data_IF_655238784804
#
_entry.id   IF_655238784804
#
_cell.length_a   1.000
_cell.length_b   1.000
_cell.length_c   1.000
_cell.angle_alpha   90.00
_cell.angle_beta   90.00
_cell.angle_gamma   90.00
#
_symmetry.space_group_name_H-M   'P 1'
#
loop_
_entity.id
_entity.type
_entity.pdbx_description
1 polymer ?
#
# COMPACT_ATOMS: atom_id res chain seq x y z
N UNK A 1 23.91 -2.64 38.91
CA UNK A 1 22.93 -3.38 39.50
C UNK A 1 21.40 -2.58 39.11
N UNK A 2 20.58 -2.71 38.15
CA UNK A 2 19.44 -1.92 38.03
C UNK A 2 18.32 -2.41 37.89
N UNK A 3 17.48 -2.60 39.88
CA UNK A 3 16.30 -3.08 39.61
C UNK A 3 15.47 -2.83 38.57
N UNK A 4 14.54 -3.19 38.09
CA UNK A 4 13.06 -3.14 37.39
C UNK A 4 12.36 -2.73 38.37
N UNK A 5 11.87 -1.35 38.71
CA UNK A 5 10.35 -0.82 39.02
C UNK A 5 8.98 -2.07 39.05
N UNK A 6 8.84 -2.30 40.47
CA UNK A 6 7.96 -2.96 40.01
C UNK A 6 6.62 -1.92 40.20
N UNK A 7 6.32 -1.81 38.95
CA UNK A 7 4.64 -0.96 38.80
C UNK A 7 3.85 -1.95 38.89
N UNK A 8 2.96 -1.58 39.61
CA UNK A 8 1.45 -2.27 39.42
C UNK A 8 1.11 -3.08 37.96
N UNK A 9 0.63 -3.91 37.86
CA UNK A 9 -0.09 -4.67 36.96
C UNK A 9 -1.78 -3.95 36.73
N UNK A 10 -1.50 -2.74 35.98
CA UNK A 10 -2.73 -2.05 35.47
C UNK A 10 -3.05 -3.08 34.79
N UNK A 11 -4.08 -3.98 35.12
CA UNK A 11 -4.49 -5.54 34.13
C UNK A 11 -5.11 -4.48 32.83
N UNK A 12 -4.73 -4.80 31.66
CA UNK A 12 -5.01 -5.01 30.60
C UNK A 12 -5.97 -5.72 30.04
N UNK A 13 -7.08 -5.64 29.19
CA UNK A 13 -8.01 -6.40 28.82
C UNK A 13 -7.39 -6.57 27.06
N UNK A 14 -7.49 -7.48 26.61
CA UNK A 14 -7.32 -7.59 25.32
C UNK A 14 -8.08 -6.66 24.40
N UNK A 15 -7.71 -5.92 23.32
CA UNK A 15 -8.66 -5.09 22.79
C UNK A 15 -10.08 -5.82 22.10
N UNK A 16 -9.91 -7.11 21.80
CA UNK A 16 -10.89 -8.12 20.88
C UNK A 16 -11.56 -9.04 21.98
N UNK A 17 -11.13 -8.57 23.58
CA UNK A 17 -11.72 -9.75 24.22
C UNK A 17 -11.69 -8.96 25.50
N UNK A 18 -12.73 -8.08 26.07
CA UNK A 18 -12.75 -7.28 27.64
C UNK A 18 -12.43 -8.88 28.27
N UNK A 19 -13.30 -10.07 28.11
CA UNK A 19 -13.30 -10.69 29.26
C UNK A 19 -11.42 -11.74 29.64
N UNK A 20 -10.56 -10.84 28.83
CA UNK A 20 -9.24 -11.68 28.81
C UNK A 20 -8.07 -10.51 29.24
N UNK A 21 -7.82 -11.01 30.63
CA UNK A 21 -6.63 -10.26 30.75
C UNK A 21 -5.32 -10.40 29.84
N UNK A 22 -4.37 -9.51 30.12
CA UNK A 22 -2.99 -9.35 29.15
C UNK A 22 -2.15 -8.55 29.39
N UNK A 23 -0.85 -9.18 29.46
CA UNK A 23 0.20 -8.25 29.46
C UNK A 23 1.12 -8.28 28.10
N UNK A 24 0.45 -8.42 27.08
CA UNK A 24 1.23 -8.41 25.68
C UNK A 24 0.48 -7.35 25.05
N UNK A 25 1.62 -6.95 24.53
CA UNK A 25 1.12 -5.57 23.50
C UNK A 25 1.86 -6.14 22.05
N UNK A 26 0.98 -5.27 20.94
CA UNK A 26 2.02 -5.29 19.65
C UNK A 26 2.86 -4.41 19.29
N UNK A 27 4.17 -4.58 19.20
CA UNK A 27 4.75 -3.70 18.97
C UNK A 27 5.06 -2.87 17.19
N UNK A 28 4.10 -2.59 17.13
CA UNK A 28 3.54 -1.68 16.19
C UNK A 28 2.87 -0.46 16.92
N UNK A 29 1.29 -1.26 16.96
CA UNK A 29 0.40 -0.43 17.85
C UNK A 29 0.46 -0.14 19.08
N UNK A 30 1.14 -0.63 20.28
CA UNK A 30 1.05 -0.91 21.29
C UNK A 30 -0.46 -1.38 22.18
N UNK A 31 -1.27 -1.33 21.07
CA UNK A 31 -2.65 -2.37 21.18
C UNK A 31 -2.49 -3.97 22.17
N UNK A 32 -3.20 -3.91 23.35
CA UNK A 32 -3.12 -4.70 24.08
C UNK A 32 -3.70 -6.34 23.01
N UNK A 33 -3.01 -7.14 23.40
CA UNK A 33 -3.65 -8.26 22.87
C UNK A 33 -3.42 -9.79 23.60
N UNK A 34 -4.41 -10.67 23.77
CA UNK A 34 -4.43 -11.98 24.57
C UNK A 34 -3.24 -13.08 23.50
N UNK A 35 -2.81 -13.99 24.04
CA UNK A 35 -1.79 -15.00 23.27
C UNK A 35 -2.58 -15.83 22.46
N UNK A 36 -4.04 -15.65 22.64
CA UNK A 36 -4.57 -16.11 21.00
C UNK A 36 -5.01 -15.12 20.32
N UNK A 37 -4.81 -13.76 20.46
CA UNK A 37 -5.37 -12.64 19.00
C UNK A 37 -3.56 -12.59 18.96
N UNK A 38 -2.32 -13.04 19.72
CA UNK A 38 -1.13 -12.71 19.01
C UNK A 38 -0.83 -13.21 17.42
N UNK A 39 0.05 -12.75 16.32
CA UNK A 39 0.55 -13.37 15.27
C UNK A 39 2.22 -13.17 15.28
N UNK A 40 2.42 -14.26 15.63
CA UNK A 40 4.52 -14.28 15.12
C UNK A 40 4.87 -13.96 13.57
N UNK A 41 5.82 -12.45 14.28
CA UNK A 41 5.89 -12.18 13.28
C UNK A 41 7.77 -12.29 13.11
N UNK A 42 8.26 -12.35 11.91
CA UNK A 42 9.83 -12.65 12.39
C UNK A 42 10.14 -11.28 12.94
N UNK A 43 9.41 -10.54 13.41
CA UNK A 43 10.31 -8.97 14.49
C UNK A 43 9.28 -8.72 15.52
N UNK A 44 9.03 -9.94 15.79
CA UNK A 44 8.49 -10.23 17.27
C UNK A 44 7.36 -10.29 17.11
N UNK A 45 6.13 -10.06 17.83
CA UNK A 45 4.65 -10.36 17.84
C UNK A 45 4.22 -9.09 17.67
N UNK A 46 2.85 -9.45 16.91
CA UNK A 46 1.63 -8.17 16.29
C UNK A 46 0.47 -8.62 16.17
N UNK A 47 -0.53 -7.54 15.97
CA UNK A 47 -1.85 -7.92 16.39
C UNK A 47 -2.40 -8.32 14.97
N UNK A 48 -3.28 -9.43 14.77
CA UNK A 48 -4.05 -9.58 13.27
C UNK A 48 -3.98 -8.29 12.43
N UNK A 49 -4.42 -7.09 12.58
CA UNK A 49 -4.56 -6.12 12.22
C UNK A 49 -3.15 -5.62 11.52
N UNK A 50 -2.28 -5.37 12.06
CA UNK A 50 -0.62 -5.04 12.12
C UNK A 50 0.01 -6.33 11.03
N UNK A 51 -0.62 -7.53 11.10
CA UNK A 51 0.26 -8.73 10.93
C UNK A 51 -0.32 -8.82 9.29
N UNK A 52 -1.59 -8.54 9.05
CA UNK A 52 -2.28 -8.70 7.51
C UNK A 52 -1.29 -7.73 6.55
N UNK A 53 -0.81 -8.52 5.82
CA UNK A 53 0.49 -7.37 4.64
C UNK A 53 -0.66 -7.35 4.20
N UNK A 54 -0.63 -6.13 3.54
CA UNK A 54 -1.66 -5.39 2.39
C UNK A 54 -1.73 -6.06 1.26
N UNK A 55 -2.84 -6.81 0.95
CA UNK A 55 -2.30 -7.35 -0.23
C UNK A 55 -2.10 -6.61 -1.74
N UNK A 56 -0.88 -7.32 -2.04
CA UNK A 56 0.28 -6.56 -3.03
C UNK A 56 -0.50 -5.87 -4.35
N UNK A 57 -0.66 -4.67 -4.68
CA UNK A 57 -1.43 -3.68 -5.80
C UNK A 57 -1.70 -4.59 -7.02
N UNK A 58 -0.30 -5.36 -6.94
CA UNK A 58 -0.34 -6.32 -8.38
C UNK A 58 -0.70 -7.82 -8.35
N UNK A 59 -1.73 -8.02 -7.56
CA UNK A 59 -2.27 -9.29 -7.30
C UNK A 59 -3.80 -8.99 -7.25
N UNK A 60 -4.15 -7.76 -7.24
CA UNK A 60 -6.17 -7.28 -7.57
C UNK A 60 -6.06 -6.59 -8.16
N UNK A 61 -5.06 -6.32 -9.43
CA UNK A 61 -5.43 -5.96 -10.98
C UNK A 61 -6.91 -6.87 -11.77
N UNK A 62 -8.05 -6.15 -11.42
CA UNK A 62 -9.43 -6.23 -12.03
C UNK A 62 -8.93 -6.42 -13.68
N UNK A 63 -9.59 -7.73 -14.59
CA UNK A 63 -9.61 -7.48 -16.03
C UNK A 63 -10.12 -6.40 -16.53
N UNK A 64 -10.95 -5.65 -16.23
CA UNK A 64 -11.36 -4.31 -16.56
C UNK A 64 -10.46 -3.46 -16.70
N UNK A 65 -9.59 -3.19 -15.06
CA UNK A 65 -8.45 -2.56 -15.13
C UNK A 65 -7.22 -2.42 -16.18
N UNK A 66 -6.95 -3.64 -16.40
CA UNK A 66 -5.86 -4.26 -17.35
C UNK A 66 -6.51 -3.85 -18.83
N UNK A 67 -7.85 -4.11 -19.20
CA UNK A 67 -8.49 -4.05 -20.63
C UNK A 67 -8.54 -2.13 -20.32
N UNK A 68 -8.83 -1.42 -19.59
CA UNK A 68 -8.71 0.25 -19.97
C UNK A 68 -6.95 1.00 -20.10
N UNK A 69 -6.15 -0.43 -18.99
CA UNK A 69 -4.57 0.00 -19.40
C UNK A 69 -4.40 -0.30 -20.90
N UNK A 70 -4.86 -1.25 -21.46
CA UNK A 70 -4.52 -1.97 -22.72
C UNK A 70 -5.00 -0.72 -23.68
N UNK A 71 -6.20 -0.65 -23.98
CA UNK A 71 -7.20 0.70 -24.42
C UNK A 71 -6.49 2.15 -24.63
N UNK A 72 -6.30 2.66 -23.09
CA UNK A 72 -5.44 3.65 -23.03
C UNK A 72 -4.26 3.60 -23.69
N UNK A 73 -3.30 3.18 -23.40
CA UNK A 73 -1.96 2.31 -24.02
C UNK A 73 -1.67 2.74 -25.42
N UNK A 74 -2.83 2.06 -26.39
CA UNK A 74 -2.83 1.73 -27.43
C UNK A 74 -3.35 3.27 -28.32
N UNK A 75 -4.62 4.05 -27.06
CA UNK A 75 -4.79 4.97 -28.07
C UNK A 75 -3.59 5.84 -28.24
N UNK A 76 -3.10 6.10 -26.64
CA UNK A 76 -2.06 7.09 -26.81
C UNK A 76 -0.94 6.98 -27.68
N UNK A 77 -0.65 5.72 -28.07
CA UNK A 77 0.56 5.40 -29.21
C UNK A 77 0.40 5.93 -30.27
N UNK A 78 -1.05 5.19 -31.06
CA UNK A 78 -1.50 6.01 -32.37
C UNK A 78 -1.63 7.34 -32.27
N UNK A 79 -2.09 7.84 -31.35
CA UNK A 79 -2.16 9.33 -31.37
C UNK A 79 -0.61 9.77 -31.32
N UNK A 80 -0.01 9.34 -30.46
CA UNK A 80 1.55 9.71 -30.66
C UNK A 80 2.01 9.63 -31.50
N UNK A 81 1.87 8.28 -32.55
CA UNK A 81 2.57 8.13 -33.32
C UNK A 81 1.99 8.77 -35.24
N UNK A 82 0.60 9.10 -34.80
CA UNK A 82 0.33 10.14 -36.09
C UNK A 82 0.73 11.41 -35.95
N UNK A 83 0.68 11.95 -34.95
CA UNK A 83 1.33 13.04 -34.21
C UNK A 83 2.72 13.86 -34.78
N UNK A 84 3.58 12.89 -34.34
CA UNK A 84 4.95 12.82 -34.45
C UNK A 84 5.64 13.40 -35.31
N UNK A 85 4.84 12.95 -37.04
CA UNK A 85 6.22 13.14 -37.77
C UNK A 85 5.23 14.91 -38.32
N UNK A 86 4.43 15.37 -37.79
CA UNK A 86 4.25 16.42 -38.22
C UNK A 86 5.09 17.98 -37.16
N UNK A 87 5.04 17.16 -35.70
CA UNK A 87 6.27 18.19 -34.97
C UNK A 87 7.31 18.35 -34.97
N UNK A 88 7.99 17.46 -36.34
CA UNK A 88 9.31 17.17 -35.89
C UNK A 88 9.83 15.98 -34.49
N UNK A 89 10.95 15.04 -35.11
CA UNK A 89 11.29 14.11 -34.24
C UNK A 89 12.08 14.83 -33.16
N UNK A 90 12.59 16.01 -33.31
CA UNK A 90 13.39 16.88 -32.29
C UNK A 90 12.71 17.47 -31.31
N UNK A 91 11.53 18.06 -31.51
CA UNK A 91 10.76 18.75 -30.60
C UNK A 91 9.48 17.69 -29.97
N UNK A 92 9.64 17.00 -30.58
CA UNK A 92 8.72 15.26 -29.98
C UNK A 92 9.79 14.72 -28.87
N UNK A 93 10.57 14.55 -29.15
CA UNK A 93 11.79 14.03 -27.90
C UNK A 93 12.12 15.01 -26.80
N UNK A 94 11.86 16.76 -27.01
CA UNK A 94 11.85 17.52 -25.79
C UNK A 94 10.60 17.11 -24.86
N UNK A 95 9.27 17.51 -25.90
CA UNK A 95 8.16 17.34 -24.99
C UNK A 95 7.70 16.21 -24.72
N UNK A 96 8.25 15.12 -25.13
CA UNK A 96 7.25 13.75 -24.85
C UNK A 96 7.78 13.19 -23.59
N UNK A 97 8.27 13.73 -22.60
CA UNK A 97 8.64 13.20 -21.24
C UNK A 97 8.03 14.21 -20.70
N UNK A 98 7.58 15.62 -20.57
CA UNK A 98 6.81 16.01 -20.29
C UNK A 98 4.80 15.78 -20.20
N UNK A 99 4.64 15.34 -21.38
CA UNK A 99 3.87 14.56 -21.88
C UNK A 99 3.50 13.73 -21.44
N UNK A 100 4.30 12.49 -21.43
CA UNK A 100 4.38 10.97 -20.79
C UNK A 100 4.33 10.85 -18.95
N UNK A 101 4.72 12.01 -18.65
CA UNK A 101 4.60 12.18 -17.08
C UNK A 101 2.91 12.79 -16.41
N UNK A 102 2.50 13.49 -17.54
CA UNK A 102 1.56 13.94 -17.48
C UNK A 102 0.51 13.11 -17.69
N UNK A 103 0.73 12.09 -18.66
CA UNK A 103 -0.21 10.79 -19.11
C UNK A 103 -0.39 9.72 -17.95
N UNK A 104 0.73 9.57 -17.30
CA UNK A 104 1.00 8.59 -16.43
C UNK A 104 0.56 8.76 -15.00
N UNK A 105 0.49 10.36 -14.75
CA UNK A 105 -0.48 10.90 -13.35
C UNK A 105 -1.95 10.90 -13.87
N UNK A 106 -2.03 11.02 -15.02
CA UNK A 106 -3.81 10.92 -15.51
C UNK A 106 -4.68 9.34 -15.63
N UNK A 107 -3.52 8.39 -15.72
CA UNK A 107 -4.03 7.27 -15.57
C UNK A 107 -3.80 6.97 -14.62
N UNK A 108 -2.60 7.25 -13.43
CA UNK A 108 -2.22 6.63 -12.39
C UNK A 108 -4.00 6.96 -10.95
N UNK A 109 -4.38 8.31 -11.48
CA UNK A 109 -5.42 8.71 -11.14
C UNK A 109 -6.96 8.15 -11.46
N UNK A 110 -7.26 8.06 -12.62
CA UNK A 110 -7.81 7.20 -13.26
C UNK A 110 -8.41 5.68 -12.59
N UNK A 111 -7.30 5.41 -12.36
CA UNK A 111 -7.15 3.32 -11.82
C UNK A 111 -7.35 3.61 -10.35
N UNK A 112 -7.08 4.84 -9.63
CA UNK A 112 -7.03 4.98 -8.30
C UNK A 112 -6.05 4.82 -7.19
N UNK A 113 -4.91 4.85 -8.22
CA UNK A 113 -3.68 4.60 -7.62
C UNK A 113 -3.32 5.99 -6.35
N UNK A 114 -3.83 5.97 -5.37
CA UNK A 114 -3.32 6.83 -4.26
C UNK A 114 -1.96 6.26 -3.75
N UNK A 115 -0.89 6.99 -4.33
CA UNK A 115 0.47 6.11 -3.55
C UNK A 115 0.16 6.83 -1.95
#
# INVERSE_FOLDING_TARGET
>A
MRQPSTAEPSTLHCANHPDRETLIRCGRCGKPICLQCQVRHPVGIRCKECAQIRKDPLTTLSPAQYALAFVSALGASIVGGFIAPYLGLLFAFFIGPLIGGGIAEFVGRVIGYKR
#
